data_IF_385430281704
#
_entry.id   IF_385430281704
#
_cell.length_a   1.000
_cell.length_b   1.000
_cell.length_c   1.000
_cell.angle_alpha   90.00
_cell.angle_beta   90.00
_cell.angle_gamma   90.00
#
_symmetry.space_group_name_H-M   'P 1'
#
loop_
_entity.id
_entity.type
_entity.pdbx_description
1 polymer ?
#
# COMPACT_ATOMS: atom_id res chain seq x y z
N UNK A 1 -17.28 -23.02 35.59
CA UNK A 1 -18.60 -23.46 34.78
C UNK A 1 -19.52 -22.27 34.46
N UNK A 2 -20.45 -22.38 33.10
CA UNK A 2 -20.75 -23.35 32.42
C UNK A 2 -20.64 -22.61 30.94
N UNK A 3 -20.04 -23.47 29.77
CA UNK A 3 -20.11 -23.39 28.18
C UNK A 3 -21.36 -24.15 27.65
N UNK A 4 -22.13 -23.66 26.82
CA UNK A 4 -22.77 -24.58 25.50
C UNK A 4 -22.50 -24.12 24.78
N UNK A 5 -22.78 -25.16 22.89
CA UNK A 5 -22.60 -24.25 21.63
C UNK A 5 -24.28 -25.24 21.33
N UNK A 6 -23.98 -24.64 20.07
CA UNK A 6 -25.23 -25.29 18.94
C UNK A 6 -24.60 -25.84 18.06
N UNK A 7 -25.49 -27.02 17.44
CA UNK A 7 -25.02 -27.84 16.61
C UNK A 7 -25.60 -27.54 14.18
N UNK A 8 -25.55 -27.61 13.38
CA UNK A 8 -25.75 -27.76 12.46
C UNK A 8 -25.98 -28.98 11.66
N UNK A 9 -27.06 -28.81 10.74
CA UNK A 9 -28.34 -30.01 10.18
C UNK A 9 -27.39 -30.18 8.63
N UNK A 10 -27.51 -31.71 8.21
CA UNK A 10 -27.78 -32.28 7.26
C UNK A 10 -28.18 -32.84 6.31
N UNK A 11 -28.97 -33.08 5.32
CA UNK A 11 -29.13 -34.19 3.72
C UNK A 11 -30.39 -34.50 4.38
N UNK A 12 -31.66 -35.05 2.99
CA UNK A 12 -31.66 -36.09 2.23
C UNK A 12 -32.68 -35.75 1.05
N UNK A 13 -32.39 -37.07 0.00
CA UNK A 13 -33.24 -36.78 -1.25
C UNK A 13 -34.10 -37.92 -1.51
N UNK A 14 -34.93 -37.69 -2.55
CA UNK A 14 -35.72 -38.88 -3.28
C UNK A 14 -36.11 -38.70 -4.76
N UNK A 15 -36.39 -39.81 -5.39
CA UNK A 15 -35.68 -40.37 -6.69
C UNK A 15 -37.09 -41.51 -7.44
N UNK A 16 -36.93 -41.18 -8.65
CA UNK A 16 -37.67 -42.49 -9.52
C UNK A 16 -38.86 -42.35 -10.61
N UNK A 17 -39.35 -42.71 -11.83
CA UNK A 17 -38.86 -43.76 -12.82
C UNK A 17 -39.73 -43.96 -14.33
N UNK A 18 -39.75 -44.46 -14.98
CA UNK A 18 -40.14 -44.76 -16.79
C UNK A 18 -41.60 -44.53 -16.90
N UNK A 19 -41.70 -44.64 -18.18
CA UNK A 19 -41.95 -45.91 -19.47
C UNK A 19 -42.48 -45.26 -20.73
N UNK A 20 -42.37 -46.48 -21.76
CA UNK A 20 -42.52 -45.72 -23.70
C UNK A 20 -43.63 -46.49 -24.52
N UNK A 21 -43.32 -45.54 -25.89
CA UNK A 21 -43.71 -46.68 -26.78
C UNK A 21 -43.42 -46.03 -28.38
N UNK A 22 -43.16 -46.98 -29.13
CA UNK A 22 -42.40 -46.17 -30.40
C UNK A 22 -43.80 -46.68 -31.99
N UNK A 23 -43.51 -46.28 -32.99
CA UNK A 23 -43.40 -47.05 -34.57
C UNK A 23 -43.70 -45.54 -35.73
N UNK A 24 -42.38 -45.68 -36.49
CA UNK A 24 -42.58 -45.61 -37.69
C UNK A 24 -43.17 -44.39 -38.63
N UNK A 25 -43.05 -43.42 -39.25
CA UNK A 25 -43.18 -42.69 -40.95
C UNK A 25 -42.15 -42.35 -41.38
N UNK A 26 -41.98 -42.39 -42.88
CA UNK A 26 -41.13 -41.85 -44.16
C UNK A 26 -40.53 -40.04 -43.25
N UNK A 27 -39.13 -39.73 -43.83
CA UNK A 27 -38.45 -38.64 -43.52
C UNK A 27 -39.02 -37.31 -44.15
N UNK A 28 -40.20 -36.72 -43.26
CA UNK A 28 -39.92 -35.21 -43.34
C UNK A 28 -38.60 -35.14 -42.05
N UNK A 29 -38.10 -33.97 -43.17
CA UNK A 29 -36.93 -33.27 -41.97
C UNK A 29 -38.29 -32.98 -40.79
N UNK A 30 -37.93 -33.75 -39.55
CA UNK A 30 -39.22 -32.81 -38.44
C UNK A 30 -38.88 -31.35 -38.32
N UNK A 31 -40.15 -31.06 -37.91
CA UNK A 31 -39.98 -29.64 -37.44
C UNK A 31 -39.36 -29.19 -36.64
N UNK A 32 -39.06 -30.12 -35.33
CA UNK A 32 -38.20 -30.26 -34.48
C UNK A 32 -36.69 -30.11 -34.86
N UNK A 33 -36.03 -31.00 -36.23
CA UNK A 33 -34.86 -31.40 -37.01
C UNK A 33 -34.44 -30.16 -37.41
N UNK A 34 -35.36 -29.07 -37.88
CA UNK A 34 -35.00 -27.60 -38.42
C UNK A 34 -34.71 -26.92 -37.37
N UNK A 35 -35.47 -26.86 -36.12
CA UNK A 35 -35.59 -25.83 -35.00
C UNK A 35 -34.18 -26.34 -34.27
N UNK A 36 -33.52 -27.52 -34.45
CA UNK A 36 -32.56 -28.16 -33.92
C UNK A 36 -31.31 -27.58 -34.05
N UNK A 37 -31.21 -27.32 -35.89
CA UNK A 37 -30.24 -27.37 -36.23
C UNK A 37 -30.07 -25.64 -36.61
N UNK A 38 -31.50 -24.75 -36.50
CA UNK A 38 -31.65 -23.55 -36.38
C UNK A 38 -30.92 -23.00 -35.13
N UNK A 39 -31.53 -23.61 -33.97
CA UNK A 39 -30.74 -23.54 -32.32
C UNK A 39 -29.08 -23.83 -32.30
N UNK A 40 -29.08 -24.59 -32.50
CA UNK A 40 -27.41 -25.26 -32.98
C UNK A 40 -26.50 -24.46 -33.77
N UNK A 41 -26.85 -23.72 -34.45
CA UNK A 41 -26.43 -22.77 -35.40
C UNK A 41 -26.10 -21.04 -34.94
N UNK A 42 -27.55 -20.66 -34.07
CA UNK A 42 -27.40 -19.68 -33.03
C UNK A 42 -26.65 -19.93 -31.88
N UNK A 43 -26.96 -21.25 -31.44
CA UNK A 43 -25.99 -21.26 -29.89
C UNK A 43 -24.45 -21.18 -30.78
N UNK A 44 -23.87 -22.40 -31.53
CA UNK A 44 -22.47 -22.33 -32.34
C UNK A 44 -22.20 -20.84 -32.63
N UNK A 45 -23.02 -20.52 -33.82
CA UNK A 45 -22.60 -18.91 -33.99
C UNK A 45 -22.66 -17.21 -33.30
N UNK A 46 -23.46 -17.59 -32.68
CA UNK A 46 -23.96 -16.38 -31.76
C UNK A 46 -24.91 -15.65 -32.37
N UNK A 47 -25.43 -15.73 -33.47
CA UNK A 47 -26.66 -15.22 -34.60
C UNK A 47 -27.80 -15.59 -34.53
N UNK A 48 -29.01 -14.40 -34.38
CA UNK A 48 -30.08 -14.92 -34.44
C UNK A 48 -30.73 -15.53 -35.70
N UNK A 49 -31.28 -16.17 -35.96
CA UNK A 49 -31.93 -16.88 -37.36
C UNK A 49 -33.42 -17.15 -37.25
N UNK A 50 -33.85 -17.08 -38.15
CA UNK A 50 -35.78 -17.21 -38.70
C UNK A 50 -35.29 -18.70 -38.71
N UNK A 51 -37.33 -19.06 -37.97
CA UNK A 51 -37.89 -20.36 -38.26
C UNK A 51 -37.71 -21.12 -39.06
N UNK A 52 -37.77 -20.00 -40.62
CA UNK A 52 -37.30 -20.77 -41.85
C UNK A 52 -36.49 -20.78 -43.11
N UNK A 53 -35.43 -20.49 -42.33
CA UNK A 53 -34.11 -20.77 -42.60
C UNK A 53 -33.72 -22.07 -43.06
N UNK A 54 -34.41 -23.47 -43.07
CA UNK A 54 -34.16 -24.93 -43.88
C UNK A 54 -34.81 -24.46 -45.10
N UNK A 55 -35.89 -23.82 -45.11
CA UNK A 55 -36.78 -23.71 -46.11
C UNK A 55 -36.25 -22.77 -47.47
N UNK A 56 -35.72 -21.29 -47.01
CA UNK A 56 -35.14 -20.61 -47.64
C UNK A 56 -33.56 -20.81 -48.21
N UNK A 57 -32.70 -21.54 -47.55
CA UNK A 57 -31.54 -21.62 -47.39
C UNK A 57 -31.05 -23.29 -47.26
N UNK A 58 -31.67 -24.37 -48.31
CA UNK A 58 -31.67 -25.72 -48.55
C UNK A 58 -30.13 -26.46 -48.72
N UNK A 59 -29.18 -25.30 -49.00
CA UNK A 59 -28.09 -26.02 -49.01
C UNK A 59 -26.65 -25.54 -47.82
N UNK A 60 -26.10 -26.55 -47.46
CA UNK A 60 -24.97 -25.60 -46.15
C UNK A 60 -24.33 -24.50 -46.84
N UNK A 61 -23.39 -24.73 -48.19
CA UNK A 61 -23.10 -23.28 -48.60
C UNK A 61 -24.00 -21.99 -48.22
N UNK A 62 -25.07 -22.21 -48.24
CA UNK A 62 -26.27 -20.68 -48.28
C UNK A 62 -26.28 -20.56 -46.75
N UNK A 63 -26.24 -21.34 -45.74
CA UNK A 63 -26.29 -21.18 -44.61
C UNK A 63 -24.91 -21.14 -44.15
N UNK A 64 -23.53 -21.41 -44.39
CA UNK A 64 -22.60 -20.83 -43.96
C UNK A 64 -22.38 -19.41 -44.58
N UNK A 65 -22.58 -19.14 -45.58
CA UNK A 65 -22.63 -17.69 -46.28
C UNK A 65 -23.54 -16.44 -45.79
N UNK A 66 -24.78 -17.36 -45.11
CA UNK A 66 -25.58 -16.04 -44.18
C UNK A 66 -25.23 -15.73 -42.69
N UNK A 67 -24.65 -16.95 -42.16
CA UNK A 67 -23.79 -17.30 -40.99
C UNK A 67 -22.53 -15.93 -40.95
N UNK A 68 -22.20 -16.06 -41.98
CA UNK A 68 -20.97 -15.39 -42.06
C UNK A 68 -21.09 -14.03 -42.67
N UNK A 69 -22.04 -13.43 -43.27
CA UNK A 69 -22.71 -12.42 -42.86
C UNK A 69 -23.00 -11.36 -41.82
N UNK A 70 -23.91 -12.56 -40.91
CA UNK A 70 -24.22 -12.07 -39.46
C UNK A 70 -23.21 -11.95 -38.76
N UNK A 71 -21.89 -12.92 -38.39
CA UNK A 71 -20.93 -12.47 -37.72
C UNK A 71 -20.23 -11.21 -38.12
N UNK A 72 -19.97 -11.05 -39.61
CA UNK A 72 -19.46 -9.65 -39.97
C UNK A 72 -20.03 -8.35 -39.39
N UNK A 73 -21.47 -8.31 -39.31
CA UNK A 73 -22.30 -7.51 -38.45
C UNK A 73 -21.92 -7.15 -37.11
N UNK A 74 -21.22 -8.13 -36.20
CA UNK A 74 -21.27 -7.84 -34.67
C UNK A 74 -19.71 -7.68 -34.49
N UNK A 75 -18.71 -7.39 -35.17
CA UNK A 75 -17.63 -7.47 -35.16
C UNK A 75 -17.83 -5.55 -35.13
N UNK A 76 -17.65 -4.89 -35.77
CA UNK A 76 -18.80 -3.76 -35.91
C UNK A 76 -18.97 -2.88 -34.62
N UNK A 77 -19.45 -3.90 -33.47
CA UNK A 77 -20.67 -3.60 -32.63
C UNK A 77 -19.29 -3.37 -31.31
N UNK A 78 -18.52 -3.99 -31.20
CA UNK A 78 -17.30 -4.23 -29.88
C UNK A 78 -16.77 -2.94 -29.41
N UNK A 79 -16.63 -2.33 -30.57
CA UNK A 79 -15.91 -0.97 -30.54
C UNK A 79 -17.37 0.38 -29.88
N UNK A 80 -18.22 0.09 -30.41
CA UNK A 80 -19.71 0.65 -29.48
C UNK A 80 -19.90 0.76 -28.03
N UNK A 81 -20.05 -0.44 -27.76
CA UNK A 81 -19.78 -0.94 -26.23
C UNK A 81 -19.17 -0.32 -25.11
N UNK A 82 -18.01 -0.74 -25.75
CA UNK A 82 -17.08 0.65 -24.52
C UNK A 82 -17.07 2.07 -24.72
N UNK A 83 -17.77 2.65 -26.35
CA UNK A 83 -18.13 4.19 -25.95
C UNK A 83 -19.08 3.93 -25.16
N UNK A 84 -20.29 3.56 -25.54
CA UNK A 84 -21.47 3.83 -24.59
C UNK A 84 -21.23 3.76 -23.15
N UNK A 85 -20.68 2.74 -22.50
CA UNK A 85 -20.28 2.62 -21.25
C UNK A 85 -19.40 3.73 -20.72
N UNK A 86 -18.69 4.35 -21.50
CA UNK A 86 -18.02 5.27 -20.77
C UNK A 86 -18.52 7.12 -21.28
N UNK A 87 -19.64 6.44 -22.12
CA UNK A 87 -20.49 7.82 -22.23
C UNK A 87 -21.77 7.74 -20.78
N UNK A 88 -21.79 7.08 -20.57
CA UNK A 88 -23.17 6.59 -19.43
C UNK A 88 -21.97 6.82 -18.13
N UNK A 89 -21.37 6.43 -17.75
CA UNK A 89 -20.54 6.85 -16.83
C UNK A 89 -20.01 8.11 -16.82
N UNK A 90 -19.40 8.92 -17.66
CA UNK A 90 -19.70 10.22 -17.81
C UNK A 90 -21.14 11.31 -17.32
N UNK A 91 -22.51 10.67 -17.76
CA UNK A 91 -23.27 11.43 -17.81
C UNK A 91 -24.09 11.41 -16.23
N UNK A 92 -23.28 9.85 -15.31
CA UNK A 92 -24.03 10.21 -14.15
C UNK A 92 -22.80 10.70 -13.42
N UNK A 93 -21.52 11.06 -13.77
CA UNK A 93 -20.19 11.32 -12.77
C UNK A 93 -21.07 13.13 -13.12
N UNK A 94 -21.16 13.66 -14.46
CA UNK A 94 -21.28 14.77 -14.52
C UNK A 94 -22.34 15.46 -13.82
N UNK A 95 -23.58 14.44 -13.61
CA UNK A 95 -25.20 14.65 -13.23
C UNK A 95 -24.65 14.82 -11.21
N UNK A 96 -23.67 14.03 -10.92
CA UNK A 96 -23.44 14.37 -9.51
C UNK A 96 -22.14 15.63 -9.38
N UNK A 97 -21.40 15.62 -10.20
CA UNK A 97 -20.09 17.15 -10.21
C UNK A 97 -21.42 18.14 -10.35
N UNK A 98 -21.93 18.42 -11.33
CA UNK A 98 -22.69 19.38 -12.25
C UNK A 98 -21.64 19.94 -12.81
N UNK A 99 -21.08 19.35 -13.58
CA UNK A 99 -19.79 20.17 -14.99
C UNK A 99 -19.30 18.50 -15.37
N UNK A 100 -18.52 18.23 -16.63
CA UNK A 100 -18.08 17.48 -17.23
C UNK A 100 -16.71 16.92 -16.67
N UNK A 101 -16.29 16.11 -16.79
CA UNK A 101 -15.18 15.27 -16.52
C UNK A 101 -14.20 14.91 -17.14
N UNK A 102 -13.04 14.82 -17.58
CA UNK A 102 -12.38 13.69 -18.25
C UNK A 102 -12.01 12.32 -17.78
N UNK A 103 -11.99 11.44 -18.96
CA UNK A 103 -11.89 10.37 -18.52
C UNK A 103 -10.93 9.70 -17.48
N UNK A 104 -9.69 10.30 -17.68
CA UNK A 104 -8.42 10.37 -16.98
C UNK A 104 -8.77 10.85 -15.58
N UNK A 105 -9.40 12.10 -15.62
CA UNK A 105 -8.93 12.84 -14.52
C UNK A 105 -9.57 12.07 -12.97
N UNK A 106 -9.33 12.40 -11.78
CA UNK A 106 -9.54 11.76 -10.60
C UNK A 106 -10.54 12.14 -10.12
N UNK A 107 -11.83 11.46 -9.90
CA UNK A 107 -12.84 12.11 -9.59
C UNK A 107 -12.87 13.37 -8.46
N UNK A 108 -11.93 12.50 -7.40
CA UNK A 108 -11.87 13.41 -5.79
C UNK A 108 -11.45 15.01 -6.18
N UNK A 109 -10.13 15.07 -7.52
CA UNK A 109 -9.60 15.93 -7.54
C UNK A 109 -10.77 16.97 -8.86
N UNK A 110 -12.00 16.11 -9.10
CA UNK A 110 -12.79 16.30 -10.00
C UNK A 110 -14.05 17.53 -8.94
N UNK A 111 -13.75 17.36 -7.99
CA UNK A 111 -14.89 17.90 -6.80
C UNK A 111 -15.38 16.58 -6.09
N UNK A 112 -15.20 15.45 -6.24
CA UNK A 112 -16.00 14.57 -5.58
C UNK A 112 -15.91 14.36 -3.98
N UNK A 113 -16.87 14.43 -3.27
CA UNK A 113 -16.63 13.94 -1.99
C UNK A 113 -17.28 12.66 -1.53
N UNK A 114 -16.96 12.47 -0.29
CA UNK A 114 -17.81 11.09 0.17
C UNK A 114 -19.32 10.67 0.11
N UNK A 115 -20.21 11.77 -0.11
CA UNK A 115 -21.49 11.94 -0.32
C UNK A 115 -21.88 11.72 -2.05
N UNK A 116 -20.78 12.33 -2.82
CA UNK A 116 -20.54 12.39 -3.90
C UNK A 116 -20.41 10.98 -4.56
N UNK A 117 -19.61 10.46 -3.95
CA UNK A 117 -18.94 9.10 -4.37
C UNK A 117 -20.31 7.62 -3.85
N UNK A 118 -20.53 7.81 -3.36
CA UNK A 118 -22.25 6.69 -2.94
C UNK A 118 -23.14 7.31 -4.01
N UNK A 119 -23.59 8.47 -4.22
CA UNK A 119 -24.06 8.70 -5.62
C UNK A 119 -23.81 8.29 -6.85
N UNK A 120 -22.58 8.43 -7.16
CA UNK A 120 -22.07 8.17 -8.28
C UNK A 120 -22.08 6.16 -8.31
N UNK A 121 -21.38 5.81 -7.21
CA UNK A 121 -21.60 3.92 -6.90
C UNK A 121 -23.24 3.77 -7.05
N UNK A 122 -23.73 4.16 -5.99
CA UNK A 122 -25.72 4.12 -6.64
C UNK A 122 -25.82 4.36 -7.88
N UNK A 123 -26.10 4.94 -8.55
CA UNK A 123 -26.02 5.46 -10.06
C UNK A 123 -25.74 4.53 -11.42
N UNK A 124 -24.11 3.98 -10.96
CA UNK A 124 -23.44 2.88 -11.28
C UNK A 124 -24.56 1.61 -11.23
N UNK A 125 -24.74 1.19 -9.88
CA UNK A 125 -24.93 -0.44 -9.46
C UNK A 125 -26.59 0.15 -10.19
N UNK A 126 -27.44 1.35 -10.13
CA UNK A 126 -28.98 1.22 -10.76
C UNK A 126 -28.45 1.22 -12.19
N UNK A 127 -27.24 1.55 -12.84
CA UNK A 127 -28.03 1.75 -14.45
C UNK A 127 -27.46 0.53 -14.98
N UNK A 128 -26.10 -0.31 -14.55
CA UNK A 128 -25.48 -1.49 -15.00
C UNK A 128 -26.08 -2.64 -14.49
N UNK A 129 -26.92 -2.41 -13.44
CA UNK A 129 -27.71 -3.81 -12.28
C UNK A 129 -26.54 -4.34 -11.83
N UNK A 130 -25.29 -4.08 -11.30
CA UNK A 130 -24.38 -4.39 -10.42
C UNK A 130 -24.59 -4.27 -9.03
N UNK A 131 -23.63 -4.86 -7.87
CA UNK A 131 -23.51 -4.85 -6.81
C UNK A 131 -22.19 -4.29 -6.47
N UNK A 132 -21.92 -2.61 -6.55
CA UNK A 132 -20.43 -2.79 -6.59
C UNK A 132 -20.17 -2.38 -4.98
N UNK A 133 -18.85 -2.60 -4.63
CA UNK A 133 -18.09 -2.29 -3.38
C UNK A 133 -18.36 -0.95 -2.70
N UNK A 134 -18.73 -0.51 -1.58
CA UNK A 134 -18.29 0.94 -1.00
C UNK A 134 -17.39 1.51 -1.05
N UNK A 135 -15.85 1.03 -1.45
CA UNK A 135 -14.53 1.17 -1.93
C UNK A 135 -14.12 1.38 -3.71
N UNK A 136 -15.19 1.14 -4.17
CA UNK A 136 -15.27 0.71 -5.92
C UNK A 136 -14.81 2.36 -6.15
N UNK A 137 -15.43 3.61 -6.02
CA UNK A 137 -15.18 4.77 -6.11
C UNK A 137 -13.28 4.97 -6.12
N UNK A 138 -13.24 4.50 -5.16
CA UNK A 138 -11.51 5.03 -4.46
C UNK A 138 -10.86 4.07 -5.31
N UNK A 139 -11.08 2.35 -5.31
CA UNK A 139 -10.38 1.63 -6.55
C UNK A 139 -10.01 1.79 -7.85
N UNK A 140 -11.18 2.46 -8.33
CA UNK A 140 -11.16 2.87 -9.68
C UNK A 140 -11.67 4.32 -10.10
N UNK A 141 -10.41 4.89 -9.56
CA UNK A 141 -10.86 6.51 -9.34
C UNK A 141 -11.07 7.60 -10.46
N UNK A 142 -11.44 6.76 -11.44
CA UNK A 142 -11.45 7.94 -12.81
C UNK A 142 -12.60 6.58 -13.73
N UNK A 143 -13.22 7.64 -15.18
CA UNK A 143 -14.37 7.20 -15.93
C UNK A 143 -13.72 5.49 -16.21
N UNK A 144 -12.21 6.15 -17.09
CA UNK A 144 -11.62 5.12 -17.55
C UNK A 144 -10.82 3.98 -16.62
N UNK A 145 -10.63 4.04 -15.65
CA UNK A 145 -10.83 2.87 -14.74
C UNK A 145 -11.68 1.92 -13.78
N UNK A 146 -13.43 2.90 -14.12
CA UNK A 146 -14.29 2.79 -13.69
C UNK A 146 -15.11 1.60 -14.84
N UNK A 147 -14.95 2.12 -16.40
CA UNK A 147 -15.20 1.41 -17.18
C UNK A 147 -14.37 -0.08 -17.73
N UNK A 148 -13.42 -0.29 -17.38
CA UNK A 148 -12.17 -1.42 -17.50
C UNK A 148 -12.55 -2.37 -16.51
N UNK A 149 -12.74 -2.06 -14.96
CA UNK A 149 -13.79 -2.60 -14.55
C UNK A 149 -15.18 -3.73 -14.76
N UNK A 150 -16.07 -2.88 -15.15
CA UNK A 150 -17.40 -2.97 -15.26
C UNK A 150 -17.42 -3.31 -16.86
N UNK A 151 -16.35 -3.19 -17.81
CA UNK A 151 -16.19 -4.20 -19.16
C UNK A 151 -15.84 -5.82 -18.65
N UNK A 152 -14.47 -5.73 -17.69
CA UNK A 152 -14.38 -7.14 -17.34
C UNK A 152 -15.49 -7.92 -16.72
N UNK A 153 -16.04 -7.20 -16.17
CA UNK A 153 -17.54 -7.83 -14.94
C UNK A 153 -18.64 -8.19 -16.24
N UNK A 154 -19.24 -7.48 -17.27
CA UNK A 154 -20.12 -7.81 -18.51
C UNK A 154 -19.55 -9.10 -19.61
N UNK A 155 -17.89 -9.37 -19.27
CA UNK A 155 -17.65 -10.34 -20.71
C UNK A 155 -17.83 -11.86 -19.55
N UNK A 156 -18.12 -11.81 -18.31
CA UNK A 156 -18.17 -12.90 -17.79
C UNK A 156 -19.55 -13.51 -18.14
N UNK A 157 -20.96 -12.42 -17.91
CA UNK A 157 -22.26 -12.82 -18.46
C UNK A 157 -22.94 -13.32 -20.01
N UNK A 158 -21.70 -13.21 -20.66
CA UNK A 158 -22.27 -13.37 -22.23
C UNK A 158 -21.74 -14.60 -23.09
N UNK A 159 -20.66 -15.63 -21.87
CA UNK A 159 -20.28 -16.74 -22.85
C UNK A 159 -20.52 -17.99 -22.50
N UNK A 160 -21.71 -18.23 -22.61
CA UNK A 160 -22.34 -19.68 -21.95
C UNK A 160 -21.65 -21.11 -22.33
N UNK A 161 -20.04 -20.77 -22.74
CA UNK A 161 -19.11 -21.58 -22.47
C UNK A 161 -18.19 -21.78 -20.98
N UNK A 162 -18.24 -22.53 -20.20
CA UNK A 162 -17.61 -22.43 -19.19
C UNK A 162 -16.34 -23.06 -19.79
N UNK A 163 -15.83 -22.15 -20.31
CA UNK A 163 -14.09 -22.22 -19.89
C UNK A 163 -14.23 -22.03 -18.25
N UNK A 164 -12.79 -22.93 -17.41
CA UNK A 164 -12.70 -22.19 -16.34
C UNK A 164 -11.58 -21.21 -15.74
N UNK A 165 -12.19 -20.34 -16.98
CA UNK A 165 -11.12 -18.98 -16.47
C UNK A 165 -11.76 -18.79 -15.01
N UNK A 166 -10.66 -19.12 -14.08
CA UNK A 166 -10.64 -19.09 -12.46
C UNK A 166 -11.54 -17.44 -12.45
N UNK A 167 -12.35 -17.72 -11.66
CA UNK A 167 -12.74 -15.66 -11.08
C UNK A 167 -11.54 -15.98 -10.56
N UNK A 168 -11.44 -14.48 -10.53
CA UNK A 168 -10.14 -13.54 -9.65
C UNK A 168 -10.79 -12.91 -8.29
N UNK A 169 -10.12 -14.05 -7.81
CA UNK A 169 -10.69 -14.19 -6.35
C UNK A 169 -9.90 -12.60 -5.94
N UNK A 170 -9.82 -12.33 -4.75
CA UNK A 170 -8.93 -11.25 -3.63
C UNK A 170 -7.84 -11.74 -4.07
N UNK A 171 -7.44 -12.85 -4.08
CA UNK A 171 -5.75 -13.48 -4.35
C UNK A 171 -5.37 -13.11 -5.15
N UNK A 172 -5.78 -12.93 -6.74
CA UNK A 172 -5.87 -12.50 -8.50
C UNK A 172 -5.40 -11.07 -7.67
N UNK A 173 -5.91 -10.44 -7.63
CA UNK A 173 -5.76 -8.42 -7.18
C UNK A 173 -4.26 -8.45 -6.22
N UNK A 174 -4.99 -9.50 -5.10
CA UNK A 174 -3.38 -9.14 -4.04
C UNK A 174 -2.14 -10.59 -5.09
N UNK A 175 -2.40 -10.84 -5.86
CA UNK A 175 -1.15 -12.08 -6.28
C UNK A 175 0.18 -10.88 -6.32
N UNK A 176 0.96 -10.95 -5.54
CA UNK A 176 2.32 -10.09 -5.44
C UNK A 176 2.93 -10.68 -7.02
N UNK A 177 3.87 -9.26 -7.05
CA UNK A 177 4.41 -9.39 -8.60
C UNK A 177 5.65 -10.83 -8.37
N UNK A 178 5.38 -11.61 -9.05
CA UNK A 178 6.23 -12.87 -8.90
C UNK A 178 7.56 -12.79 -9.25
N UNK A 179 8.23 -12.33 -8.09
CA UNK A 179 9.95 -12.17 -8.50
C UNK A 179 10.37 -13.61 -8.38
N UNK A 180 11.56 -13.51 -9.40
CA UNK A 180 12.11 -14.77 -9.19
C UNK A 180 13.35 -15.26 -8.04
N UNK A 181 12.30 -15.79 -7.55
CA UNK A 181 13.10 -16.50 -6.03
C UNK A 181 13.76 -17.60 -6.36
N UNK A 182 14.55 -17.78 -7.55
CA UNK A 182 15.27 -19.15 -7.66
C UNK A 182 16.68 -18.66 -7.79
N UNK A 183 16.98 -17.12 -8.08
CA UNK A 183 17.49 -16.02 -7.65
C UNK A 183 18.10 -16.24 -6.28
N UNK A 184 17.13 -16.56 -5.13
CA UNK A 184 17.88 -16.27 -3.62
C UNK A 184 18.61 -16.92 -3.08
N UNK A 185 19.68 -17.52 -3.89
CA UNK A 185 20.96 -18.02 -3.57
C UNK A 185 22.27 -17.23 -2.67
N UNK A 186 21.88 -16.00 -2.92
CA UNK A 186 21.95 -15.08 -1.81
C UNK A 186 21.19 -14.04 -1.16
N UNK A 187 21.27 -15.28 0.24
CA UNK A 187 20.41 -14.46 0.95
C UNK A 187 21.08 -13.20 2.01
N UNK A 188 19.97 -12.23 2.35
CA UNK A 188 20.66 -10.84 3.30
C UNK A 188 19.98 -11.73 4.61
N UNK A 189 21.15 -11.11 5.57
CA UNK A 189 21.26 -12.12 6.62
C UNK A 189 21.11 -10.32 7.79
N UNK A 190 19.82 -10.58 8.78
CA UNK A 190 19.97 -9.53 9.77
C UNK A 190 21.27 -9.76 10.87
N UNK A 191 21.59 -9.56 11.31
CA UNK A 191 22.87 -9.87 12.06
C UNK A 191 23.20 -8.85 13.35
N UNK A 192 22.42 -8.17 13.25
CA UNK A 192 21.85 -7.25 14.56
C UNK A 192 21.06 -6.13 14.51
N UNK A 193 20.45 -5.62 15.45
CA UNK A 193 19.56 -4.62 15.30
C UNK A 193 19.93 -4.06 17.55
N UNK A 194 19.70 -2.33 17.10
CA UNK A 194 19.44 -1.57 18.30
C UNK A 194 18.44 -0.80 17.67
N UNK A 195 17.98 -0.03 18.86
CA UNK A 195 16.64 0.43 18.90
C UNK A 195 16.96 1.76 19.89
N UNK A 196 15.82 2.65 19.97
CA UNK A 196 15.28 3.11 21.40
C UNK A 196 13.94 3.98 20.49
N UNK A 197 12.82 3.49 21.94
CA UNK A 197 11.69 2.94 21.36
C UNK A 197 11.03 3.62 23.11
N UNK A 198 9.45 4.52 22.85
CA UNK A 198 8.97 4.90 24.09
C UNK A 198 9.11 4.20 24.88
N UNK A 199 9.25 4.88 26.23
CA UNK A 199 9.47 3.41 27.45
C UNK A 199 10.50 2.71 27.79
N UNK A 200 11.67 2.92 27.19
CA UNK A 200 12.44 1.80 26.77
C UNK A 200 14.15 2.66 27.78
N UNK A 201 13.94 2.99 28.78
CA UNK A 201 14.93 3.21 29.57
C UNK A 201 16.09 2.89 29.53
N UNK A 202 17.13 2.44 28.41
CA UNK A 202 18.00 2.37 27.72
C UNK A 202 18.15 2.20 26.92
N UNK A 203 17.27 2.03 26.07
CA UNK A 203 16.87 1.63 24.80
C UNK A 203 16.94 -0.11 24.47
N UNK A 204 16.91 -0.85 25.41
CA UNK A 204 17.53 -2.09 24.95
C UNK A 204 16.40 -2.97 24.56
N UNK A 205 16.24 -3.45 23.43
CA UNK A 205 14.73 -4.32 22.69
C UNK A 205 14.34 -5.60 23.27
N UNK A 206 15.00 -5.60 24.75
CA UNK A 206 13.79 -6.68 25.57
C UNK A 206 12.87 -5.57 26.05
N UNK A 207 13.12 -4.45 26.41
CA UNK A 207 12.37 -3.64 27.41
C UNK A 207 11.08 -3.01 26.44
N UNK A 208 11.44 -2.84 24.96
CA UNK A 208 10.08 -3.03 24.22
C UNK A 208 9.53 -4.15 23.67
N UNK A 209 10.49 -4.87 23.80
CA UNK A 209 9.31 -6.44 23.54
C UNK A 209 8.41 -6.44 25.38
N UNK A 210 8.92 -6.72 26.33
CA UNK A 210 8.10 -6.36 27.01
C UNK A 210 7.00 -5.51 27.23
N UNK A 211 6.85 -4.19 27.09
CA UNK A 211 6.13 -3.40 26.27
C UNK A 211 4.36 -3.93 25.51
N UNK A 212 5.43 -4.42 24.68
CA UNK A 212 4.55 -5.37 23.20
C UNK A 212 3.65 -6.16 24.43
N UNK A 213 4.49 -7.20 24.78
CA UNK A 213 3.77 -8.83 25.33
C UNK A 213 2.53 -7.99 26.46
N UNK A 214 2.92 -7.22 27.21
CA UNK A 214 2.24 -6.93 28.22
C UNK A 214 0.88 -5.77 27.50
N UNK A 215 0.85 -5.45 26.22
CA UNK A 215 0.22 -4.48 25.45
C UNK A 215 -0.09 -2.73 25.65
N UNK A 216 0.80 -2.80 26.44
CA UNK A 216 0.23 -1.11 26.92
C UNK A 216 0.13 -0.11 25.93
N UNK A 217 -0.59 0.69 25.85
CA UNK A 217 -0.58 1.73 25.51
C UNK A 217 0.21 2.91 26.24
N UNK A 218 1.49 3.11 25.41
CA UNK A 218 2.25 4.29 25.66
C UNK A 218 1.56 5.72 25.57
N UNK A 219 0.84 5.98 24.99
CA UNK A 219 0.28 7.16 24.38
C UNK A 219 0.13 8.48 25.73
N UNK A 220 0.92 9.21 25.29
CA UNK A 220 1.29 10.51 26.30
C UNK A 220 0.54 11.76 26.08
N UNK A 221 0.03 12.68 26.64
CA UNK A 221 -0.10 14.06 26.18
C UNK A 221 1.66 14.81 26.31
N UNK A 222 1.53 15.41 24.88
CA UNK A 222 2.94 16.46 24.74
C UNK A 222 3.49 16.66 25.51
N UNK A 223 4.61 16.88 26.19
CA UNK A 223 5.28 18.02 27.55
C UNK A 223 5.35 18.84 26.93
N UNK A 224 5.89 20.03 27.85
CA UNK A 224 6.54 21.53 27.95
C UNK A 224 8.13 21.07 27.54
N UNK A 225 8.57 20.05 27.85
CA UNK A 225 10.22 20.26 27.42
C UNK A 225 10.22 19.80 25.78
N UNK A 226 9.20 19.33 25.18
CA UNK A 226 9.00 19.56 23.32
C UNK A 226 8.25 21.33 23.52
N UNK A 227 7.06 20.71 23.41
CA UNK A 227 6.83 22.69 23.72
C UNK A 227 4.79 22.77 24.14
N UNK A 228 5.06 24.05 24.78
CA UNK A 228 3.47 24.28 24.76
C UNK A 228 2.17 23.69 23.85
N UNK A 229 1.95 22.64 24.32
CA UNK A 229 0.86 21.80 23.24
C UNK A 229 -0.58 23.15 23.48
N UNK A 230 -0.56 23.49 24.61
CA UNK A 230 -2.17 23.95 24.60
C UNK A 230 -1.89 25.61 24.01
N UNK A 231 -0.98 26.14 23.58
CA UNK A 231 -0.36 27.21 22.64
C UNK A 231 -1.42 26.89 21.44
N UNK A 232 -1.00 25.85 20.99
CA UNK A 232 -1.28 25.36 19.59
C UNK A 232 -2.41 24.40 19.85
N UNK A 233 -3.01 23.81 20.92
CA UNK A 233 -4.06 23.34 20.71
C UNK A 233 -5.49 23.93 20.82
N UNK A 234 -6.29 23.32 19.22
CA UNK A 234 -8.02 23.91 19.25
C UNK A 234 -8.55 22.55 18.98
N UNK A 235 -9.60 22.47 19.49
CA UNK A 235 -10.62 21.16 19.04
C UNK A 235 -11.44 21.01 18.01
N UNK A 236 -11.47 20.39 17.41
CA UNK A 236 -12.53 20.06 16.22
C UNK A 236 -13.80 20.95 16.11
N UNK A 237 -14.03 21.45 14.85
CA UNK A 237 -14.94 22.21 14.90
C UNK A 237 -15.10 24.35 14.77
N UNK A 238 -13.56 24.23 16.07
CA UNK A 238 -12.92 25.64 16.13
C UNK A 238 -12.98 26.50 14.69
N UNK A 239 -13.83 27.06 14.13
CA UNK A 239 -13.90 28.14 13.43
C UNK A 239 -13.03 29.19 13.48
N UNK A 240 -12.04 29.85 13.00
CA UNK A 240 -11.21 31.20 13.42
C UNK A 240 -10.67 31.49 14.13
N UNK A 241 -9.39 30.41 14.85
CA UNK A 241 -8.00 30.82 15.37
C UNK A 241 -7.68 31.50 14.23
N UNK A 242 -7.21 32.72 14.92
CA UNK A 242 -6.11 33.66 14.87
C UNK A 242 -5.13 33.32 14.26
N UNK A 243 -4.32 32.29 14.61
CA UNK A 243 -3.15 31.52 14.96
C UNK A 243 -3.10 30.07 14.43
N UNK A 244 -1.93 29.22 13.77
CA UNK A 244 -1.96 27.95 13.47
C UNK A 244 -2.41 26.96 14.75
N UNK A 245 -3.26 25.89 14.37
CA UNK A 245 -3.66 25.30 15.58
C UNK A 245 -4.02 23.71 14.98
N UNK A 246 -3.86 22.92 15.96
CA UNK A 246 -3.91 21.55 16.09
C UNK A 246 -5.17 20.92 16.88
N UNK A 247 -5.74 20.11 16.54
CA UNK A 247 -6.49 19.74 17.21
C UNK A 247 -6.54 18.06 18.12
N UNK A 248 -5.16 17.95 17.43
CA UNK A 248 -4.38 16.77 18.14
C UNK A 248 -3.20 17.49 19.12
N UNK A 249 -3.07 16.58 19.98
CA UNK A 249 -2.29 17.13 21.56
C UNK A 249 -1.44 15.70 22.02
N UNK A 250 -1.20 14.49 21.92
CA UNK A 250 -1.05 13.04 22.13
C UNK A 250 -0.18 12.96 21.07
N UNK A 251 1.01 12.46 21.93
CA UNK A 251 1.89 11.16 21.00
C UNK A 251 2.57 10.28 22.06
N UNK A 252 3.28 9.46 21.19
CA UNK A 252 4.00 8.71 21.84
C UNK A 252 5.55 8.91 22.34
N UNK A 253 6.17 9.23 22.87
CA UNK A 253 7.48 9.94 22.65
C UNK A 253 8.74 9.16 22.98
N UNK A 254 9.92 9.24 23.12
CA UNK A 254 11.02 8.83 23.46
C UNK A 254 11.64 9.56 24.81
N UNK A 255 12.20 9.20 25.29
CA UNK A 255 12.90 9.82 26.55
C UNK A 255 14.71 10.07 26.58
N UNK A 256 14.59 11.35 27.11
CA UNK A 256 16.38 11.84 26.82
C UNK A 256 16.47 12.13 25.84
N UNK A 257 15.74 12.15 24.65
CA UNK A 257 16.35 12.54 23.34
C UNK A 257 17.41 13.20 23.08
N UNK A 258 17.47 14.40 24.11
CA UNK A 258 18.72 15.56 24.27
C UNK A 258 20.50 14.99 24.48
N UNK A 259 19.78 13.58 25.34
CA UNK A 259 21.29 13.00 25.96
C UNK A 259 22.08 12.71 24.54
N UNK A 260 23.12 13.02 24.51
CA UNK A 260 24.12 12.22 23.61
C UNK A 260 25.61 12.03 23.95
N UNK A 261 26.40 10.70 24.21
CA UNK A 261 28.17 10.44 24.65
C UNK A 261 28.75 11.33 22.90
N UNK A 262 28.83 12.31 23.14
CA UNK A 262 29.91 13.21 22.15
C UNK A 262 31.51 12.68 22.31
N UNK A 263 31.85 12.26 23.42
CA UNK A 263 33.30 11.98 23.86
C UNK A 263 33.20 10.71 23.16
N UNK A 264 32.61 9.46 23.50
CA UNK A 264 33.16 8.15 22.75
C UNK A 264 32.65 7.96 21.40
N UNK A 265 31.18 8.94 20.89
CA UNK A 265 31.68 8.89 19.36
C UNK A 265 32.41 10.16 19.04
N UNK A 266 33.49 11.04 19.37
CA UNK A 266 34.28 11.42 18.84
C UNK A 266 34.18 13.27 18.24
N UNK A 267 32.83 13.92 18.86
CA UNK A 267 31.96 14.74 18.41
C UNK A 267 32.69 16.19 19.22
N UNK A 268 32.81 17.08 19.26
CA UNK A 268 33.16 18.35 20.34
C UNK A 268 31.79 18.54 20.79
N UNK A 269 32.31 18.93 21.93
CA UNK A 269 30.88 19.51 22.79
C UNK A 269 29.76 20.71 22.27
N UNK A 270 30.34 21.73 21.60
CA UNK A 270 30.04 22.29 20.89
C UNK A 270 29.43 21.90 19.79
N UNK A 271 29.68 20.82 18.85
CA UNK A 271 29.14 20.68 17.48
C UNK A 271 27.79 19.59 17.88
N UNK A 272 28.06 18.53 19.22
CA UNK A 272 26.85 18.13 19.27
C UNK A 272 25.78 18.37 19.74
N UNK A 273 25.69 20.14 19.94
CA UNK A 273 24.90 20.94 20.37
C UNK A 273 23.93 21.29 18.94
N UNK A 274 24.64 20.95 17.67
CA UNK A 274 24.34 21.52 16.21
C UNK A 274 23.86 20.32 15.82
N UNK A 275 24.22 19.19 16.04
CA UNK A 275 23.87 17.89 15.03
C UNK A 275 22.37 17.72 15.55
N UNK A 276 21.59 17.25 14.39
CA UNK A 276 20.45 16.59 14.76
C UNK A 276 20.21 15.72 16.04
N UNK A 277 19.28 15.50 16.88
CA UNK A 277 19.54 14.49 17.81
C UNK A 277 18.67 13.31 17.24
N UNK A 278 17.95 12.95 15.78
CA UNK A 278 18.32 11.89 15.43
C UNK A 278 19.36 11.25 15.07
N UNK A 279 20.54 12.22 14.53
CA UNK A 279 21.58 11.39 13.86
C UNK A 279 22.52 11.07 14.94
N UNK A 280 22.35 12.11 16.08
CA UNK A 280 23.08 11.67 17.53
C UNK A 280 22.61 10.10 17.83
N UNK A 281 21.51 10.01 17.62
CA UNK A 281 20.72 8.07 18.56
C UNK A 281 21.13 7.42 17.34
N UNK A 282 21.05 7.47 16.32
CA UNK A 282 21.28 6.99 14.68
C UNK A 282 22.90 6.25 15.25
N UNK A 283 23.70 7.43 15.34
CA UNK A 283 25.09 7.25 15.87
C UNK A 283 25.55 6.59 16.66
N UNK A 284 24.47 6.56 18.44
CA UNK A 284 24.98 5.94 19.32
C UNK A 284 24.16 4.30 18.59
N UNK A 285 23.49 3.96 18.44
CA UNK A 285 22.78 3.06 17.53
C UNK A 285 23.45 1.56 16.72
N UNK A 286 24.49 2.95 16.00
CA UNK A 286 24.80 2.29 14.89
C UNK A 286 26.49 1.84 15.48
N UNK A 287 26.44 2.71 16.62
CA UNK A 287 27.97 2.21 17.72
C UNK A 287 28.07 1.38 18.19
N UNK A 288 26.64 0.77 18.88
CA UNK A 288 26.28 -0.74 19.34
C UNK A 288 26.29 -1.78 18.76
N UNK A 289 25.60 -1.81 17.26
CA UNK A 289 25.82 -2.58 16.44
C UNK A 289 27.04 -2.76 15.78
N UNK A 290 28.38 -2.05 15.67
CA UNK A 290 29.65 -2.13 15.42
C UNK A 290 30.15 -2.79 16.45
N UNK A 291 29.95 -2.26 17.99
CA UNK A 291 30.98 -3.26 18.75
C UNK A 291 30.60 -4.55 18.95
N UNK A 292 29.44 -5.13 18.92
CA UNK A 292 28.97 -6.16 19.10
C UNK A 292 28.72 -7.25 17.56
N UNK A 293 29.59 -6.53 16.39
CA UNK A 293 29.58 -7.15 15.29
C UNK A 293 31.12 -7.34 14.86
N UNK A 294 31.77 -8.36 14.68
CA UNK A 294 32.89 -8.56 14.12
C UNK A 294 32.80 -8.91 12.50
N UNK A 295 31.85 -8.97 12.17
CA UNK A 295 31.29 -9.28 10.84
C UNK A 295 31.00 -8.36 9.81
N UNK A 296 30.82 -7.14 9.92
CA UNK A 296 31.14 -5.88 9.38
C UNK A 296 32.38 -5.41 9.16
N UNK A 297 32.88 -5.52 7.91
CA UNK A 297 34.11 -5.03 7.32
C UNK A 297 33.93 -3.22 7.24
N UNK A 298 34.22 -2.24 7.65
CA UNK A 298 34.28 -0.99 7.34
C UNK A 298 35.01 -0.61 6.20
N UNK A 299 35.61 -1.25 5.24
CA UNK A 299 35.74 -1.01 3.89
C UNK A 299 34.92 -1.70 3.10
N UNK A 300 33.81 -2.38 3.23
CA UNK A 300 32.74 -3.04 2.41
C UNK A 300 30.91 -2.99 3.09
N UNK A 301 31.30 -2.15 4.21
CA UNK A 301 29.72 -1.84 4.55
C UNK A 301 29.50 -0.69 4.20
N UNK A 302 27.96 -0.32 3.43
CA UNK A 302 27.37 0.57 3.32
C UNK A 302 26.75 1.10 4.39
N UNK A 303 25.74 2.07 3.99
CA UNK A 303 24.57 3.16 5.20
C UNK A 303 23.44 3.40 4.47
N UNK A 304 22.71 2.93 5.21
CA UNK A 304 21.16 3.35 4.47
C UNK A 304 20.37 4.08 5.02
N UNK A 305 20.11 5.53 5.19
CA UNK A 305 19.00 5.93 6.07
C UNK A 305 17.72 6.34 6.23
N UNK A 306 16.83 5.70 6.52
CA UNK A 306 15.66 6.62 6.48
C UNK A 306 15.08 7.33 7.35
N UNK A 307 14.83 8.71 7.03
CA UNK A 307 14.07 9.68 7.79
C UNK A 307 13.30 10.65 6.90
N UNK A 308 11.96 11.04 7.20
CA UNK A 308 11.11 12.00 6.31
C UNK A 308 11.25 13.41 7.27
N UNK A 309 11.24 13.51 8.45
CA UNK A 309 11.00 15.12 9.02
C UNK A 309 12.66 15.47 9.57
N UNK A 310 13.18 16.80 9.63
CA UNK A 310 14.70 17.35 9.26
C UNK A 310 13.91 18.92 10.53
N UNK A 311 13.12 18.74 11.37
CA UNK A 311 13.17 19.57 13.16
C UNK A 311 13.58 20.36 12.65
N UNK A 312 15.17 20.15 13.27
CA UNK A 312 16.19 20.20 14.40
C UNK A 312 16.83 22.08 13.87
N UNK A 313 16.68 21.75 12.65
CA UNK A 313 17.45 23.80 12.34
C UNK A 313 15.75 24.60 12.66
N UNK A 314 15.30 24.46 12.48
CA UNK A 314 13.48 24.89 12.90
C UNK A 314 13.56 25.08 14.47
N UNK A 315 14.37 24.47 15.31
CA UNK A 315 14.32 24.23 16.67
C UNK A 315 15.78 25.49 16.65
N UNK A 316 16.99 25.22 16.18
CA UNK A 316 17.90 26.09 16.66
C UNK A 316 17.66 27.32 16.28
N UNK A 317 16.77 27.46 15.04
CA UNK A 317 16.15 29.27 14.24
C UNK A 317 15.26 29.53 15.94
N UNK A 318 14.41 29.09 16.30
CA UNK A 318 13.55 29.34 17.18
C UNK A 318 14.28 30.27 18.87
N UNK A 319 14.93 28.91 18.84
CA UNK A 319 16.53 29.12 20.03
C UNK A 319 17.21 30.86 20.38
N UNK A 320 16.36 31.66 19.20
CA UNK A 320 16.96 33.04 19.37
C UNK A 320 18.57 33.49 18.91
N UNK A 321 19.13 32.56 17.91
CA UNK A 321 19.99 33.02 17.15
C UNK A 321 19.20 33.84 15.75
N UNK A 322 20.01 35.01 15.81
CA UNK A 322 18.98 35.68 14.62
C UNK A 322 19.99 34.92 13.26
N UNK A 323 21.50 34.36 13.44
CA UNK A 323 21.92 33.83 12.73
C UNK A 323 22.32 32.15 13.27
N UNK A 324 22.25 30.88 12.51
CA UNK A 324 22.92 29.67 12.64
C UNK A 324 24.26 29.86 12.55
N UNK A 325 25.06 29.45 13.91
CA UNK A 325 26.33 28.93 13.07
C UNK A 325 26.89 28.13 11.84
N UNK A 326 27.67 28.19 10.89
CA UNK A 326 27.82 26.97 9.99
C UNK A 326 28.08 25.85 10.12
N UNK A 327 29.13 25.14 11.45
CA UNK A 327 28.21 24.03 11.57
C UNK A 327 26.65 23.17 11.83
N UNK A 328 26.35 23.94 11.99
CA UNK A 328 24.73 23.92 12.13
C UNK A 328 23.80 23.42 11.05
N UNK A 329 24.57 23.92 9.35
CA UNK A 329 24.27 23.20 8.23
C UNK A 329 24.27 21.59 7.83
N UNK A 330 25.82 21.47 8.49
CA UNK A 330 25.80 20.24 8.21
C UNK A 330 26.09 19.20 9.34
N UNK A 331 24.62 19.61 10.58
CA UNK A 331 24.93 18.81 11.78
C UNK A 331 23.59 17.94 11.33
N UNK A 332 22.35 18.88 10.54
CA UNK A 332 21.01 18.15 10.62
C UNK A 332 20.75 17.81 9.32
N UNK A 333 19.93 17.28 8.67
CA UNK A 333 19.60 17.06 7.19
C UNK A 333 19.92 15.44 6.62
N UNK A 334 19.26 15.08 5.42
CA UNK A 334 19.61 13.50 5.12
C UNK A 334 20.85 13.01 4.53
N UNK A 335 21.48 13.86 3.90
CA UNK A 335 22.81 13.88 3.37
C UNK A 335 23.85 13.77 4.67
N UNK A 336 24.03 14.62 5.93
CA UNK A 336 24.46 14.77 6.48
C UNK A 336 24.47 13.39 7.68
N UNK A 337 23.43 13.13 8.31
CA UNK A 337 23.05 11.92 8.87
C UNK A 337 23.56 11.23 8.02
N UNK A 338 23.50 10.67 7.10
CA UNK A 338 24.28 9.11 6.11
C UNK A 338 25.97 9.51 6.59
N UNK A 339 25.95 10.77 6.04
CA UNK A 339 27.81 11.05 5.80
C UNK A 339 28.46 11.03 7.29
N UNK A 340 27.53 11.35 8.42
CA UNK A 340 28.45 11.46 9.67
C UNK A 340 28.11 9.95 9.79
N UNK A 341 27.43 9.51 9.80
CA UNK A 341 27.56 8.15 10.53
C UNK A 341 28.32 6.83 9.96
N UNK A 342 28.99 7.20 8.34
CA UNK A 342 29.80 6.98 7.46
C UNK A 342 31.49 7.28 8.14
N UNK A 343 31.58 8.50 8.50
CA UNK A 343 32.99 9.21 8.81
C UNK A 343 32.97 8.92 10.04
N UNK A 344 32.16 8.82 11.04
CA UNK A 344 32.95 8.42 12.59
C UNK A 344 33.18 6.88 12.73
N UNK A 345 32.41 5.78 11.85
CA UNK A 345 32.80 4.36 11.82
C UNK A 345 33.90 4.00 10.50
N UNK A 346 34.25 4.98 10.07
CA UNK A 346 35.06 4.89 8.49
C UNK A 346 34.54 3.87 7.47
N UNK A 347 32.92 3.74 7.53
CA UNK A 347 32.87 3.41 6.40
C UNK A 347 32.80 3.61 5.06
N UNK A 348 32.97 2.82 4.26
CA UNK A 348 33.32 3.01 2.89
C UNK A 348 32.05 2.29 2.04
N UNK A 349 31.39 1.77 1.99
CA UNK A 349 30.49 1.03 1.02
C UNK A 349 29.20 2.05 0.68
N UNK A 350 28.50 1.70 -0.68
CA UNK A 350 27.44 2.59 -0.78
C UNK A 350 26.57 3.29 0.44
N UNK A 351 26.46 3.95 0.09
CA UNK A 351 25.41 5.27 1.08
C UNK A 351 24.62 5.86 0.61
N UNK A 352 23.21 5.94 1.22
CA UNK A 352 22.04 6.77 0.48
C UNK A 352 21.39 7.27 1.85
N UNK A 353 20.61 8.17 1.53
CA UNK A 353 19.87 8.76 2.70
C UNK A 353 18.10 9.16 1.66
N UNK A 354 17.60 8.11 2.48
CA UNK A 354 16.17 7.78 1.82
C UNK A 354 14.81 8.94 2.55
N UNK A 355 14.32 9.03 1.41
CA UNK A 355 12.64 10.00 2.23
C UNK A 355 12.05 9.57 1.27
N UNK A 356 10.87 8.77 1.89
CA UNK A 356 9.62 7.85 0.88
C UNK A 356 8.55 8.26 1.93
N UNK A 357 8.75 9.54 3.02
CA UNK A 357 7.79 9.70 3.67
C UNK A 357 7.89 8.15 4.98
N UNK A 358 6.21 8.01 5.14
CA UNK A 358 6.25 6.66 6.38
C UNK A 358 7.09 5.80 6.20
N UNK A 359 7.45 5.13 4.82
CA UNK A 359 8.01 3.88 4.33
C UNK A 359 9.49 4.07 4.86
N UNK A 360 10.39 4.97 4.63
CA UNK A 360 11.39 5.53 4.25
C UNK A 360 12.64 4.40 5.11
N UNK A 361 12.67 4.01 5.96
CA UNK A 361 12.95 2.63 7.20
C UNK A 361 13.25 1.67 6.31
N UNK A 362 12.05 0.83 5.57
CA UNK A 362 11.60 -0.18 4.86
C UNK A 362 12.23 0.15 3.21
N UNK A 363 12.33 1.24 2.68
CA UNK A 363 12.85 1.28 1.70
C UNK A 363 14.24 1.52 1.64
N UNK A 364 14.78 2.07 2.67
CA UNK A 364 16.71 2.14 3.30
C UNK A 364 16.83 0.63 3.06
N UNK A 365 15.83 -0.27 3.84
CA UNK A 365 15.88 -1.63 4.06
C UNK A 365 16.24 -2.35 3.11
N UNK A 366 15.26 -2.27 1.59
CA UNK A 366 15.33 -2.74 0.39
C UNK A 366 16.70 -2.36 -0.63
N UNK A 367 16.96 -1.35 -0.01
CA UNK A 367 18.04 -0.62 -1.23
C UNK A 367 19.41 -1.14 -0.33
N UNK A 368 19.60 -1.17 0.20
CA UNK A 368 20.68 -1.98 1.35
C UNK A 368 20.50 -3.52 1.14
N UNK A 369 19.49 -3.92 1.26
CA UNK A 369 19.02 -5.55 0.61
C UNK A 369 19.98 -5.54 -1.11
N UNK A 370 19.31 -4.82 -2.15
CA UNK A 370 19.92 -5.06 -3.22
C UNK A 370 21.01 -4.95 -3.70
N UNK A 371 21.66 -3.82 -2.42
CA UNK A 371 22.98 -3.62 -2.81
C UNK A 371 24.10 -4.43 -2.57
N UNK A 372 23.75 -5.23 -1.74
CA UNK A 372 24.25 -6.55 -0.79
C UNK A 372 23.92 -7.84 -1.92
N UNK A 373 23.12 -8.00 -2.47
CA UNK A 373 22.60 -9.27 -3.43
C UNK A 373 23.52 -8.48 -4.57
N UNK A 374 23.81 -7.76 -5.31
CA UNK A 374 24.31 -7.10 -6.35
C UNK A 374 26.13 -7.72 -6.06
N UNK A 375 26.47 -7.40 -4.65
CA UNK A 375 27.54 -7.62 -4.56
C UNK A 375 28.67 -6.26 -4.40
N UNK A 376 28.36 -4.90 -4.57
CA UNK A 376 28.29 -3.70 -4.33
C UNK A 376 28.88 -3.53 -2.88
N UNK A 377 28.63 -4.15 -2.09
CA UNK A 377 28.72 -4.76 -0.43
C UNK A 377 28.62 -5.67 -0.05
N UNK A 378 29.43 -6.12 1.35
CA UNK A 378 29.76 -7.09 2.06
C UNK A 378 28.38 -6.89 3.33
N UNK A 379 28.28 -5.94 3.73
CA UNK A 379 27.50 -5.36 4.99
C UNK A 379 26.85 -4.00 4.38
N UNK A 380 25.65 -3.58 5.70
CA UNK A 380 25.17 -2.44 5.33
C UNK A 380 24.75 -2.13 6.87
N UNK A 381 24.96 -0.76 7.40
CA UNK A 381 23.85 -0.27 8.65
C UNK A 381 23.09 0.23 8.02
N UNK A 382 21.89 -0.33 8.50
CA UNK A 382 20.37 0.72 7.41
C UNK A 382 19.90 1.05 8.94
N UNK A 383 19.48 2.49 8.89
CA UNK A 383 19.53 2.80 9.81
C UNK A 383 17.28 3.65 9.48
N UNK A 384 16.44 3.74 10.41
CA UNK A 384 15.50 4.83 10.61
C UNK A 384 15.10 5.36 11.77
N UNK A 385 14.68 6.70 11.65
CA UNK A 385 14.36 7.82 12.69
C UNK A 385 13.48 8.48 12.45
N UNK A 386 12.13 8.93 13.40
CA UNK A 386 11.50 9.55 13.41
C UNK A 386 11.56 10.54 14.86
N UNK A 387 11.42 12.03 15.15
CA UNK A 387 11.18 12.57 16.21
C UNK A 387 10.38 13.33 15.98
N UNK A 388 9.81 14.10 16.97
CA UNK A 388 8.80 15.02 17.31
C UNK A 388 9.42 16.06 17.73
N UNK A 389 10.20 17.11 17.54
CA UNK A 389 11.21 18.54 17.34
C UNK A 389 10.43 19.67 17.52
N UNK A 390 8.92 20.09 16.32
CA UNK A 390 8.50 20.70 16.08
C UNK A 390 6.96 20.96 15.92
N UNK A 391 6.49 22.17 16.83
CA UNK A 391 5.24 22.07 16.99
C UNK A 391 4.51 22.21 15.53
N UNK A 392 5.07 22.89 14.41
CA UNK A 392 4.45 23.34 12.89
C UNK A 392 4.14 22.19 12.26
N UNK A 393 4.74 20.71 12.43
CA UNK A 393 5.00 19.70 11.62
C UNK A 393 3.59 18.97 12.11
N UNK A 394 3.20 18.98 13.07
CA UNK A 394 1.68 18.37 13.89
C UNK A 394 0.53 19.20 13.58
N UNK A 395 1.00 21.06 13.48
CA UNK A 395 -0.42 21.75 13.04
C UNK A 395 -0.58 21.25 11.65
N UNK A 396 0.69 20.96 10.40
CA UNK A 396 0.53 20.61 9.19
C UNK A 396 -0.36 19.35 8.78
N UNK A 397 0.14 18.41 10.07
CA UNK A 397 -0.55 16.82 9.11
C UNK A 397 -1.97 16.88 10.30
N UNK A 398 -2.50 17.78 11.16
CA UNK A 398 -3.64 18.16 11.89
C UNK A 398 -4.82 18.48 10.62
N UNK A 399 -3.72 19.97 10.09
CA UNK A 399 -4.48 20.36 8.89
C UNK A 399 -5.08 19.44 7.72
N UNK A 400 -4.27 18.14 7.52
CA UNK A 400 -4.21 17.24 6.67
C UNK A 400 -5.78 16.13 6.88
N UNK A 401 -5.92 16.32 8.07
CA UNK A 401 -7.25 15.55 9.03
C UNK A 401 -6.44 14.19 9.09
N UNK A 402 -5.14 13.99 8.98
CA UNK A 402 -4.68 12.40 9.32
C UNK A 402 -4.15 12.47 10.45
N UNK A 403 -4.72 12.91 11.57
CA UNK A 403 -4.22 12.49 13.10
C UNK A 403 -5.69 12.11 13.64
N UNK A 404 -5.33 11.26 14.41
CA UNK A 404 -6.71 10.78 15.86
C UNK A 404 -6.72 12.06 16.50
N UNK A 405 -7.74 12.04 16.93
CA UNK A 405 -8.57 13.34 17.96
C UNK A 405 -7.67 12.88 19.96
N UNK A 406 -8.06 11.03 19.77
CA UNK A 406 -7.51 10.79 21.07
C UNK A 406 -6.24 10.37 20.84
N UNK A 407 -5.34 10.14 19.68
CA UNK A 407 -4.22 10.72 19.52
C UNK A 407 -3.52 9.23 19.12
N UNK A 408 -4.90 7.96 19.05
CA UNK A 408 -4.53 6.54 18.98
C UNK A 408 -4.42 6.06 17.58
N UNK A 409 -3.73 5.10 17.06
CA UNK A 409 -3.65 4.32 15.79
C UNK A 409 -4.94 2.70 16.20
N UNK A 410 -6.05 3.52 15.93
CA UNK A 410 -7.35 2.12 16.29
C UNK A 410 -7.27 1.46 15.61
N UNK A 411 -6.07 0.81 14.72
CA UNK A 411 -5.57 -0.89 13.68
C UNK A 411 -6.70 -1.30 13.78
N UNK A 412 -7.49 -1.26 12.87
CA UNK A 412 -8.60 -2.51 12.32
C UNK A 412 -9.68 -2.37 13.31
N UNK A 413 -10.13 -1.05 14.16
CA UNK A 413 -11.15 -0.73 14.50
C UNK A 413 -12.15 0.04 13.89
N UNK A 414 -13.55 -0.07 13.89
CA UNK A 414 -14.21 0.85 13.45
C UNK A 414 -14.93 2.41 13.60
N UNK A 415 -14.07 2.49 14.70
CA UNK A 415 -13.80 3.83 15.21
C UNK A 415 -12.60 4.81 14.75
N UNK A 416 -11.90 4.33 13.96
CA UNK A 416 -10.28 4.84 13.52
C UNK A 416 -10.50 6.06 12.86
N UNK A 417 -10.09 7.47 13.57
CA UNK A 417 -10.32 8.56 13.03
C UNK A 417 -8.99 9.34 12.35
N UNK A 418 -7.86 8.46 12.30
CA UNK A 418 -6.32 9.14 12.10
C UNK A 418 -5.50 8.05 12.64
N UNK A 419 -4.51 8.44 12.58
CA UNK A 419 -3.32 8.03 13.64
C UNK A 419 -2.37 8.94 14.43
N UNK A 420 -2.05 8.19 15.32
CA UNK A 420 -1.17 8.64 16.45
C UNK A 420 0.36 9.12 16.00
N UNK A 421 0.85 10.14 16.33
CA UNK A 421 2.56 9.93 15.83
C UNK A 421 3.33 9.77 17.28
N UNK A 422 4.13 9.24 16.89
CA UNK A 422 5.18 8.84 17.94
C UNK A 422 6.52 8.78 17.52
N UNK A 423 7.61 8.71 18.55
CA UNK A 423 8.79 8.65 18.16
C UNK A 423 9.81 7.54 17.91
N UNK A 424 10.57 7.02 17.57
CA UNK A 424 11.55 5.98 17.33
C UNK A 424 12.72 6.12 16.17
N UNK A 425 13.37 4.87 16.88
CA UNK A 425 15.11 5.01 16.48
C UNK A 425 15.32 3.10 16.10
N UNK A 426 15.97 3.15 14.74
CA UNK A 426 16.13 2.08 14.74
C UNK A 426 17.33 1.61 13.64
N UNK A 427 18.26 1.16 14.10
CA UNK A 427 19.70 0.58 13.32
C UNK A 427 19.67 -0.49 13.51
N UNK A 428 19.73 -1.54 12.23
CA UNK A 428 20.34 -2.73 11.45
C UNK A 428 21.33 -3.31 11.04
N UNK A 429 21.79 -4.14 11.47
CA UNK A 429 23.18 -4.58 10.90
C UNK A 429 22.58 -5.88 9.81
N UNK A 430 22.64 -5.35 8.05
CA UNK A 430 22.44 -6.39 7.44
C UNK A 430 24.00 -6.84 7.04
N UNK A 431 23.79 -8.66 6.49
CA UNK A 431 25.49 -8.89 5.89
C UNK A 431 24.54 -9.59 4.58
N UNK A 432 25.88 -9.76 3.69
CA UNK A 432 25.38 -10.98 2.37
C UNK A 432 25.86 -12.05 2.66
N UNK A 433 24.71 -12.80 2.60
CA UNK A 433 25.20 -14.48 2.66
C UNK A 433 26.28 -14.94 1.44
N UNK A 434 27.10 -15.24 1.83
CA UNK A 434 28.26 -16.06 1.04
C UNK A 434 28.14 -16.73 -0.12
N UNK A 435 28.47 -16.70 -1.18
CA UNK A 435 28.25 -17.69 -2.58
C UNK A 435 27.78 -18.79 -2.15
N UNK A 436 26.38 -19.44 -2.76
CA UNK A 436 26.26 -20.64 -3.29
C UNK A 436 26.20 -21.90 -2.08
N UNK A 437 26.76 -21.58 -1.40
CA UNK A 437 27.44 -22.60 -0.09
C UNK A 437 27.54 -21.67 0.79
N UNK A 438 27.66 -20.85 1.59
CA UNK A 438 27.57 -20.62 2.92
C UNK A 438 26.73 -20.44 4.00
N UNK A 439 27.12 -21.01 4.98
CA UNK A 439 26.27 -21.68 6.19
C UNK A 439 25.85 -19.94 6.38
N UNK A 440 24.62 -19.88 7.08
CA UNK A 440 23.80 -18.67 8.01
C UNK A 440 24.64 -18.05 8.71
N UNK A 441 25.41 -16.62 8.69
CA UNK A 441 26.01 -16.40 9.87
C UNK A 441 25.89 -16.29 11.01
N UNK A 442 26.66 -17.26 12.55
CA UNK A 442 25.74 -18.34 13.28
C UNK A 442 25.50 -17.01 14.55
N UNK A 443 25.44 -15.87 14.36
CA UNK A 443 24.59 -14.77 15.17
C UNK A 443 23.71 -14.03 14.68
N UNK A 444 23.12 -14.79 13.28
CA UNK A 444 22.21 -14.29 12.18
C UNK A 444 21.28 -14.26 12.99
N UNK A 445 20.55 -13.33 13.40
CA UNK A 445 19.01 -12.79 14.10
C UNK A 445 17.90 -13.78 13.12
N UNK A 446 17.67 -12.75 11.68
CA UNK A 446 16.80 -13.49 10.94
C UNK A 446 17.43 -13.16 9.24
N UNK A 447 16.84 -13.94 8.48
CA UNK A 447 16.80 -13.72 7.05
C UNK A 447 15.69 -12.94 6.12
N UNK A 448 16.14 -12.24 5.71
CA UNK A 448 15.32 -10.67 4.71
C UNK A 448 15.21 -11.92 3.13
N UNK A 449 14.33 -12.63 2.85
CA UNK A 449 14.03 -13.59 1.65
C UNK A 449 13.92 -12.97 0.98
N UNK A 450 12.98 -11.52 0.67
CA UNK A 450 12.57 -11.07 -0.46
C UNK A 450 12.29 -9.77 0.35
N UNK A 451 12.09 -8.86 -0.79
CA UNK A 451 11.85 -6.98 -0.38
C UNK A 451 11.30 -6.32 -1.49
N UNK A 452 10.43 -5.93 -1.87
CA UNK A 452 9.64 -4.65 -3.09
C UNK A 452 9.59 -3.41 -2.40
N UNK A 453 9.59 -2.47 -3.80
CA UNK A 453 8.85 -1.48 -3.58
C UNK A 453 7.97 -0.61 -4.86
N UNK A 454 6.57 -0.64 -4.81
CA UNK A 454 5.78 0.45 -5.34
C UNK A 454 5.85 1.96 -5.57
N UNK A 455 4.79 2.04 -6.17
CA UNK A 455 4.13 3.27 -6.39
C UNK A 455 2.45 3.09 -6.31
N UNK A 456 1.51 3.62 -5.72
CA UNK A 456 0.40 3.99 -5.96
C UNK A 456 -0.37 4.32 -7.43
N UNK A 457 0.64 4.93 -8.25
CA UNK A 457 0.04 5.55 -9.43
C UNK A 457 -0.25 6.60 -9.44
N UNK A 458 -1.33 6.40 -10.11
CA UNK A 458 -2.64 7.84 -10.16
C UNK A 458 -3.64 6.92 -9.28
N UNK A 459 -3.95 7.93 -8.16
CA UNK A 459 -4.85 7.19 -7.08
C UNK A 459 -6.28 8.19 -6.94
N UNK A 460 -7.30 8.18 -6.36
CA UNK A 460 -8.52 9.14 -6.33
C UNK A 460 -8.13 10.22 -5.20
N UNK A 461 -6.79 10.74 -5.20
CA UNK A 461 -6.06 11.48 -4.46
C UNK A 461 -4.53 11.72 -4.02
N UNK A 462 -3.74 12.21 -4.06
CA UNK A 462 -2.40 12.08 -4.01
C UNK A 462 -2.12 11.52 -2.53
N UNK A 463 -2.90 11.54 -1.60
CA UNK A 463 -2.62 10.95 -0.05
C UNK A 463 -3.30 9.88 0.25
N UNK A 464 -4.38 9.33 -0.77
CA UNK A 464 -5.05 8.10 -0.70
C UNK A 464 -3.84 7.36 -1.65
N UNK A 465 -3.79 6.06 -0.51
CA UNK A 465 -3.62 4.39 -0.77
C UNK A 465 -4.26 3.72 -1.99
N UNK A 466 -3.33 3.09 -2.54
CA UNK A 466 -4.30 2.69 -4.02
C UNK A 466 -4.24 0.83 -3.61
N UNK A 467 -5.84 0.01 -3.22
CA UNK A 467 -5.23 -1.12 -2.51
C UNK A 467 -4.86 -2.31 -3.90
N UNK A 468 -5.29 -2.21 -5.09
CA UNK A 468 -4.30 -3.05 -6.08
C UNK A 468 -3.02 -2.61 -7.09
N UNK A 469 -2.24 -1.89 -6.16
CA UNK A 469 -0.98 -1.51 -6.85
C UNK A 469 0.00 -1.89 -5.89
#
# INVERSE_FOLDING_TARGET
MSRQPWHGYHYRQALLVHSPVHLTTPPQIPTTGAQELQRLLQDQFLVALPATLVYDHPTIADLAALVSQLRRGRTTTRSATTSTTVQLLRSIVAGVLGREVEDDEPLMQAGLDSLGSEAVRQGISEAFHTSLSPSFVFDAPTIAAMAAVLAAEHEVDNTGERQEVQAQTWEDVGRPISFDTTAAKKAVHLVGLSSRLPSTPGGHLAEAWAVLEEGRDLQGVIPLARWDVDRIYAPPGTTAAQRPTSYARFATLCDGVEAFDAGLLRVSPGEALLVDPQTRLLLEGVHSLLAGSSVLDPRATGVFSGCMYHEYLSVLAAGGSQQLPGPAFVGSGAPYMVGRIAFTFGLRGPSSSVDTACSSSLVAAHLAAATLTRGEATGAAVTGSNLLLDPATMVGIARLGALSTSGRCLSFEAAGDGYGRGEGFLAAALAAGGGSNAERPPHALAALAASAVNLAGRGSALTAPNGPA
#
